data_IF_282836176076
#
_entry.id   IF_282836176076
#
_cell.length_a   1.000
_cell.length_b   1.000
_cell.length_c   1.000
_cell.angle_alpha   90.00
_cell.angle_beta   90.00
_cell.angle_gamma   90.00
#
_symmetry.space_group_name_H-M   'P 1'
#
loop_
_entity.id
_entity.type
_entity.pdbx_description
1 polymer ?
2 non-polymer ?
3 water ?
#
# COMPACT_ATOMS: atom_id res chain seq x y z
N UNK A 1 18.52 3.33 -1.72
CA UNK A 1 18.38 4.72 -1.26
C UNK A 1 17.38 4.86 -0.11
N UNK A 2 17.39 6.01 0.54
CA UNK A 2 16.31 6.33 1.47
C UNK A 2 15.24 7.16 0.75
N UNK A 3 13.99 6.78 0.91
CA UNK A 3 12.90 7.45 0.22
C UNK A 3 11.91 8.02 1.25
N UNK A 4 11.60 9.32 1.13
CA UNK A 4 10.54 9.90 1.98
C UNK A 4 9.20 9.76 1.29
N UNK A 5 8.12 10.10 1.98
CA UNK A 5 6.80 9.75 1.49
C UNK A 5 5.93 10.96 1.21
N UNK A 6 6.56 12.12 1.05
CA UNK A 6 5.87 13.33 0.65
C UNK A 6 5.28 13.14 -0.75
N UNK A 7 5.89 12.27 -1.53
CA UNK A 7 5.34 11.91 -2.83
C UNK A 7 5.18 10.40 -2.92
N UNK A 8 4.40 9.90 -3.89
CA UNK A 8 4.31 8.45 -4.11
C UNK A 8 5.70 7.88 -4.39
N UNK A 9 6.06 6.78 -3.67
CA UNK A 9 7.37 6.17 -3.84
C UNK A 9 7.44 5.32 -5.11
N UNK A 10 7.61 6.00 -6.24
CA UNK A 10 7.67 5.37 -7.57
C UNK A 10 9.09 5.01 -7.92
N UNK A 11 9.28 3.86 -8.55
CA UNK A 11 10.59 3.50 -9.00
C UNK A 11 10.49 2.94 -10.41
N UNK A 12 11.62 2.91 -11.09
CA UNK A 12 11.68 2.33 -12.40
C UNK A 12 11.99 0.83 -12.27
N UNK A 13 11.26 -0.01 -12.99
CA UNK A 13 11.58 -1.44 -12.97
C UNK A 13 11.82 -1.95 -14.38
N UNK A 14 12.54 -3.06 -14.49
CA UNK A 14 12.66 -3.75 -15.76
C UNK A 14 12.16 -5.17 -15.55
N UNK A 15 11.24 -5.58 -16.42
CA UNK A 15 10.67 -6.91 -16.35
C UNK A 15 10.25 -7.37 -17.74
N UNK A 16 10.61 -8.60 -18.09
CA UNK A 16 10.19 -9.15 -19.39
C UNK A 16 10.75 -8.33 -20.54
N UNK A 17 11.91 -7.71 -20.30
CA UNK A 17 12.57 -6.90 -21.32
C UNK A 17 12.04 -5.48 -21.45
N UNK A 18 11.03 -5.13 -20.65
CA UNK A 18 10.35 -3.83 -20.75
C UNK A 18 10.60 -2.93 -19.52
N UNK A 19 10.53 -1.63 -19.73
CA UNK A 19 10.75 -0.70 -18.63
C UNK A 19 9.43 -0.10 -18.19
N UNK A 20 9.19 -0.09 -16.89
CA UNK A 20 7.91 0.34 -16.33
C UNK A 20 8.19 1.14 -15.07
N UNK A 21 7.18 1.86 -14.60
CA UNK A 21 7.28 2.54 -13.32
C UNK A 21 6.31 1.83 -12.38
N UNK A 22 6.68 1.68 -11.11
CA UNK A 22 5.89 0.90 -10.15
C UNK A 22 5.98 1.55 -8.76
N UNK A 23 4.91 1.42 -8.00
CA UNK A 23 4.82 1.99 -6.66
C UNK A 23 5.33 1.01 -5.60
N UNK A 24 6.30 1.42 -4.79
CA UNK A 24 6.72 0.57 -3.66
C UNK A 24 5.58 0.58 -2.64
N UNK A 25 4.98 -0.58 -2.42
CA UNK A 25 3.71 -0.66 -1.69
C UNK A 25 3.74 -1.61 -0.49
N UNK A 26 3.97 -1.06 0.70
CA UNK A 26 4.03 -1.88 1.93
C UNK A 26 2.67 -2.46 2.28
N UNK A 27 1.61 -1.92 1.70
CA UNK A 27 0.26 -2.37 1.97
C UNK A 27 -0.21 -3.50 1.06
N UNK A 28 0.71 -4.05 0.28
CA UNK A 28 0.39 -5.09 -0.70
C UNK A 28 1.25 -6.31 -0.43
N UNK A 29 0.63 -7.46 -0.17
CA UNK A 29 1.38 -8.68 0.07
C UNK A 29 2.11 -9.10 -1.20
N UNK A 30 1.39 -8.99 -2.33
CA UNK A 30 1.86 -9.50 -3.62
C UNK A 30 2.22 -8.37 -4.58
N UNK A 31 2.94 -8.70 -5.64
CA UNK A 31 3.25 -7.72 -6.67
C UNK A 31 2.20 -7.82 -7.79
N UNK A 32 1.64 -6.69 -8.19
CA UNK A 32 0.63 -6.72 -9.26
C UNK A 32 0.88 -5.64 -10.31
N UNK A 33 0.96 -6.07 -11.57
CA UNK A 33 1.27 -5.18 -12.68
C UNK A 33 0.13 -5.09 -13.69
N UNK A 34 0.01 -3.94 -14.34
CA UNK A 34 -0.98 -3.75 -15.39
C UNK A 34 -0.78 -4.78 -16.50
N UNK A 35 -1.79 -4.94 -17.33
CA UNK A 35 -1.69 -5.84 -18.48
C UNK A 35 -0.39 -5.59 -19.24
N UNK A 36 0.42 -6.63 -19.38
CA UNK A 36 1.64 -6.56 -20.14
C UNK A 36 1.84 -7.94 -20.68
N UNK A 37 2.74 -8.07 -21.67
CA UNK A 37 3.07 -9.38 -22.20
C UNK A 37 4.19 -10.01 -21.40
N UNK A 38 3.88 -11.11 -20.72
CA UNK A 38 4.90 -11.91 -20.03
C UNK A 38 4.96 -13.30 -20.63
N UNK A 39 6.19 -13.76 -20.92
CA UNK A 39 6.48 -15.05 -21.58
C UNK A 39 5.93 -16.28 -20.87
N UNK A 40 6.05 -16.34 -19.54
CA UNK A 40 5.83 -17.57 -18.80
C UNK A 40 4.50 -18.28 -18.96
N UNK A 41 4.35 -19.40 -18.26
CA UNK A 41 3.04 -20.02 -18.12
C UNK A 41 2.42 -19.46 -16.85
N UNK A 42 1.09 -19.37 -16.82
CA UNK A 42 0.43 -18.70 -15.71
C UNK A 42 -0.79 -19.44 -15.19
N UNK A 43 -1.20 -19.09 -13.97
CA UNK A 43 -2.37 -19.67 -13.34
C UNK A 43 -3.37 -18.56 -13.02
N UNK A 44 -4.66 -18.81 -13.29
CA UNK A 44 -5.72 -17.85 -12.90
C UNK A 44 -5.70 -17.64 -11.39
N UNK A 45 -6.07 -16.45 -10.93
CA UNK A 45 -6.13 -16.15 -9.51
C UNK A 45 -7.03 -14.95 -9.34
N UNK A 46 -7.44 -14.70 -8.11
CA UNK A 46 -8.43 -13.69 -7.81
C UNK A 46 -7.91 -12.91 -6.61
N UNK A 47 -7.76 -11.59 -6.75
CA UNK A 47 -7.23 -10.80 -5.64
C UNK A 47 -8.16 -9.65 -5.23
N UNK A 48 -8.25 -9.43 -3.92
CA UNK A 48 -9.17 -8.43 -3.40
C UNK A 48 -8.50 -7.19 -2.87
N UNK A 49 -9.09 -6.04 -3.14
CA UNK A 49 -8.60 -4.79 -2.59
C UNK A 49 -9.72 -3.97 -2.06
N UNK A 50 -9.61 -2.65 -2.18
CA UNK A 50 -10.54 -1.74 -1.54
C UNK A 50 -11.96 -1.76 -2.13
N UNK A 51 -12.09 -1.77 -3.46
CA UNK A 51 -13.41 -1.71 -4.07
C UNK A 51 -13.96 -3.05 -4.54
N UNK A 52 -13.41 -4.13 -4.01
CA UNK A 52 -13.77 -5.46 -4.46
C UNK A 52 -12.58 -6.24 -4.98
N UNK A 53 -12.81 -6.99 -6.06
CA UNK A 53 -11.87 -8.01 -6.49
C UNK A 53 -11.52 -7.89 -7.99
N UNK A 54 -10.37 -8.40 -8.38
CA UNK A 54 -10.04 -8.52 -9.80
C UNK A 54 -9.45 -9.89 -10.07
N UNK A 55 -9.59 -10.35 -11.31
CA UNK A 55 -8.95 -11.58 -11.73
C UNK A 55 -7.58 -11.26 -12.32
N UNK A 56 -6.55 -11.98 -11.88
CA UNK A 56 -5.21 -11.75 -12.39
C UNK A 56 -4.56 -13.04 -12.84
N UNK A 57 -3.52 -12.92 -13.64
CA UNK A 57 -2.73 -14.07 -14.09
C UNK A 57 -1.50 -14.15 -13.22
N UNK A 58 -1.29 -15.29 -12.57
CA UNK A 58 -0.15 -15.46 -11.70
C UNK A 58 1.05 -16.09 -12.39
N UNK A 59 2.16 -15.37 -12.39
CA UNK A 59 3.41 -15.88 -12.94
C UNK A 59 4.42 -16.10 -11.82
N UNK A 60 4.95 -17.31 -11.73
CA UNK A 60 5.94 -17.61 -10.70
C UNK A 60 7.35 -17.44 -11.25
N UNK A 61 8.30 -17.26 -10.34
CA UNK A 61 9.72 -17.10 -10.65
C UNK A 61 10.00 -16.15 -11.82
N UNK A 62 9.45 -14.95 -11.72
CA UNK A 62 9.68 -13.92 -12.72
C UNK A 62 10.78 -13.00 -12.25
N UNK A 63 11.76 -12.76 -13.11
CA UNK A 63 12.86 -11.89 -12.76
C UNK A 63 12.43 -10.43 -12.88
N UNK A 64 12.75 -9.65 -11.86
CA UNK A 64 12.44 -8.24 -11.89
C UNK A 64 13.62 -7.42 -11.38
N UNK A 65 13.91 -6.30 -12.03
CA UNK A 65 14.97 -5.44 -11.58
C UNK A 65 14.32 -4.16 -11.12
N UNK A 66 14.43 -3.89 -9.82
CA UNK A 66 13.68 -2.80 -9.20
C UNK A 66 14.67 -1.77 -8.71
N UNK A 67 14.77 -0.66 -9.44
CA UNK A 67 15.76 0.37 -9.14
C UNK A 67 17.17 -0.25 -9.13
N UNK A 68 17.43 -1.16 -10.06
CA UNK A 68 18.75 -1.78 -10.18
C UNK A 68 19.07 -2.84 -9.14
N UNK A 69 18.05 -3.32 -8.43
CA UNK A 69 18.19 -4.48 -7.55
C UNK A 69 17.39 -5.62 -8.15
N UNK A 70 18.02 -6.77 -8.34
CA UNK A 70 17.34 -7.92 -8.91
C UNK A 70 16.60 -8.76 -7.87
N UNK A 71 15.40 -9.21 -8.22
CA UNK A 71 14.62 -10.09 -7.37
C UNK A 71 13.88 -11.07 -8.28
N UNK A 72 13.58 -12.26 -7.74
CA UNK A 72 12.83 -13.25 -8.49
C UNK A 72 11.67 -13.70 -7.63
N UNK A 73 10.47 -13.64 -8.19
CA UNK A 73 9.33 -14.02 -7.40
C UNK A 73 8.08 -13.98 -8.22
N UNK A 74 6.97 -14.10 -7.51
CA UNK A 74 5.67 -14.09 -8.14
C UNK A 74 5.21 -12.71 -8.56
N UNK A 75 4.74 -12.63 -9.78
CA UNK A 75 4.17 -11.40 -10.29
C UNK A 75 2.78 -11.73 -10.78
N UNK A 76 1.81 -10.89 -10.37
CA UNK A 76 0.44 -10.99 -10.85
C UNK A 76 0.17 -9.92 -11.91
N UNK A 77 -0.58 -10.29 -12.93
CA UNK A 77 -0.85 -9.38 -14.02
C UNK A 77 -2.34 -9.27 -14.23
N UNK A 78 -2.85 -8.05 -14.31
CA UNK A 78 -4.27 -7.86 -14.46
C UNK A 78 -4.61 -6.39 -14.36
N UNK A 79 -5.91 -6.09 -14.36
CA UNK A 79 -6.36 -4.71 -14.44
C UNK A 79 -6.21 -3.93 -13.13
N UNK A 80 -4.98 -3.84 -12.59
CA UNK A 80 -4.70 -2.92 -11.49
C UNK A 80 -4.56 -1.50 -12.05
N UNK A 81 -5.03 -0.50 -11.30
CA UNK A 81 -4.90 0.89 -11.78
C UNK A 81 -3.45 1.32 -11.85
N UNK A 82 -2.62 0.78 -10.96
CA UNK A 82 -1.21 1.14 -10.94
C UNK A 82 -0.32 -0.09 -10.70
N UNK A 83 0.88 -0.05 -11.27
CA UNK A 83 1.88 -1.09 -11.01
C UNK A 83 2.31 -1.05 -9.55
N UNK A 84 2.20 -2.19 -8.87
CA UNK A 84 2.45 -2.26 -7.44
C UNK A 84 3.55 -3.26 -7.14
N UNK A 85 4.64 -2.82 -6.51
CA UNK A 85 5.62 -3.76 -5.98
C UNK A 85 5.27 -4.06 -4.54
N UNK A 86 4.88 -5.31 -4.26
CA UNK A 86 4.44 -5.72 -2.94
C UNK A 86 5.52 -6.36 -2.09
N UNK A 87 5.16 -6.72 -0.85
CA UNK A 87 6.14 -7.18 0.14
C UNK A 87 6.94 -8.42 -0.29
N UNK A 88 6.34 -9.27 -1.13
CA UNK A 88 7.04 -10.47 -1.60
C UNK A 88 8.36 -10.14 -2.31
N UNK A 89 8.41 -8.99 -2.97
CA UNK A 89 9.62 -8.55 -3.66
C UNK A 89 10.39 -7.53 -2.83
N UNK A 90 9.68 -6.68 -2.08
CA UNK A 90 10.34 -5.70 -1.22
C UNK A 90 11.34 -6.34 -0.26
N UNK A 91 10.99 -7.50 0.28
CA UNK A 91 11.89 -8.16 1.22
C UNK A 91 13.19 -8.54 0.51
N UNK A 92 13.07 -9.00 -0.74
CA UNK A 92 14.23 -9.42 -1.53
C UNK A 92 15.21 -8.31 -1.87
N UNK A 93 14.74 -7.08 -1.94
CA UNK A 93 15.66 -5.99 -2.23
C UNK A 93 16.03 -5.26 -0.94
N UNK A 94 15.75 -5.91 0.19
CA UNK A 94 16.16 -5.41 1.50
C UNK A 94 15.44 -4.17 1.96
N UNK A 95 14.24 -3.94 1.47
CA UNK A 95 13.52 -2.72 1.78
C UNK A 95 12.85 -2.70 3.18
N UNK A 96 13.03 -1.60 3.91
CA UNK A 96 12.46 -1.45 5.25
C UNK A 96 11.69 -0.14 5.48
N UNK A 97 10.81 -0.15 6.47
CA UNK A 97 10.18 1.08 6.96
C UNK A 97 10.95 1.61 8.17
N UNK A 98 11.02 2.92 8.30
CA UNK A 98 11.82 3.55 9.35
C UNK A 98 11.15 4.79 9.90
N UNK A 99 11.04 4.87 11.22
CA UNK A 99 10.50 6.07 11.85
C UNK A 99 10.90 6.16 13.32
N UNK B 1 11.02 2.85 15.27
CA UNK B 1 11.93 1.72 15.03
C UNK B 1 12.03 1.39 13.54
N UNK B 2 12.92 0.47 13.19
CA UNK B 2 12.91 -0.05 11.84
C UNK B 2 11.91 -1.22 11.78
N UNK B 3 11.22 -1.35 10.66
CA UNK B 3 10.27 -2.44 10.48
C UNK B 3 10.62 -3.15 9.17
N UNK B 4 10.79 -4.47 9.22
CA UNK B 4 11.03 -5.22 7.99
C UNK B 4 9.70 -5.73 7.45
N UNK B 5 9.72 -6.28 6.24
CA UNK B 5 8.48 -6.48 5.52
C UNK B 5 8.14 -7.96 5.28
N UNK B 6 8.77 -8.84 6.04
CA UNK B 6 8.44 -10.26 6.00
C UNK B 6 7.01 -10.50 6.47
N UNK B 7 6.52 -9.62 7.32
CA UNK B 7 5.11 -9.67 7.71
C UNK B 7 4.43 -8.34 7.40
N UNK B 8 3.10 -8.30 7.43
CA UNK B 8 2.37 -7.03 7.31
C UNK B 8 2.84 -6.06 8.38
N UNK B 9 3.15 -4.82 7.97
CA UNK B 9 3.59 -3.81 8.93
C UNK B 9 2.41 -3.17 9.69
N UNK B 10 1.93 -3.91 10.69
CA UNK B 10 0.78 -3.50 11.50
C UNK B 10 1.27 -2.71 12.71
N UNK B 11 0.52 -1.67 13.07
CA UNK B 11 0.80 -0.93 14.28
C UNK B 11 -0.48 -0.71 15.06
N UNK B 12 -0.31 -0.47 16.35
CA UNK B 12 -1.44 -0.09 17.18
C UNK B 12 -1.69 1.42 17.05
N UNK B 13 -2.95 1.82 16.85
CA UNK B 13 -3.28 3.23 16.79
C UNK B 13 -4.35 3.56 17.83
N UNK B 14 -4.35 4.79 18.31
CA UNK B 14 -5.45 5.26 19.14
C UNK B 14 -6.08 6.45 18.43
N UNK B 15 -7.38 6.36 18.23
CA UNK B 15 -8.13 7.39 17.52
C UNK B 15 -9.56 7.43 18.05
N UNK B 16 -10.06 8.63 18.30
CA UNK B 16 -11.43 8.80 18.77
C UNK B 16 -11.68 8.08 20.09
N UNK B 17 -10.65 8.03 20.93
CA UNK B 17 -10.72 7.33 22.19
C UNK B 17 -10.59 5.82 22.10
N UNK B 18 -10.48 5.29 20.89
CA UNK B 18 -10.49 3.85 20.65
C UNK B 18 -9.15 3.30 20.15
N UNK B 19 -8.90 2.04 20.47
CA UNK B 19 -7.65 1.38 20.13
C UNK B 19 -7.87 0.49 18.93
N UNK B 20 -7.01 0.61 17.92
CA UNK B 20 -7.19 -0.21 16.70
C UNK B 20 -5.84 -0.66 16.17
N UNK B 21 -5.87 -1.55 15.20
CA UNK B 21 -4.65 -2.00 14.55
C UNK B 21 -4.75 -1.55 13.11
N UNK B 22 -3.66 -1.04 12.55
CA UNK B 22 -3.70 -0.47 11.21
C UNK B 22 -2.43 -0.79 10.45
N UNK B 23 -2.55 -0.91 9.14
CA UNK B 23 -1.42 -1.23 8.28
C UNK B 23 -0.68 0.01 7.80
N UNK B 24 0.64 0.10 8.04
CA UNK B 24 1.44 1.18 7.45
C UNK B 24 1.56 0.96 5.93
N UNK B 25 0.93 1.85 5.19
CA UNK B 25 0.70 1.62 3.75
C UNK B 25 1.27 2.74 2.86
N UNK B 26 2.48 2.51 2.34
CA UNK B 26 3.14 3.46 1.43
C UNK B 26 2.43 3.56 0.08
N UNK B 27 1.57 2.59 -0.20
CA UNK B 27 0.84 2.57 -1.45
C UNK B 27 -0.49 3.30 -1.39
N UNK B 28 -0.74 3.97 -0.27
CA UNK B 28 -1.98 4.71 -0.05
C UNK B 28 -1.66 6.18 0.16
N UNK B 29 -2.30 7.06 -0.60
CA UNK B 29 -2.10 8.49 -0.42
C UNK B 29 -2.78 8.90 0.89
N UNK B 30 -3.99 8.37 1.10
CA UNK B 30 -4.82 8.79 2.23
C UNK B 30 -4.91 7.71 3.30
N UNK B 31 -5.40 8.10 4.47
CA UNK B 31 -5.66 7.18 5.56
C UNK B 31 -7.12 6.72 5.54
N UNK B 32 -7.34 5.41 5.51
CA UNK B 32 -8.68 4.84 5.44
C UNK B 32 -8.96 3.86 6.58
N UNK B 33 -9.97 4.16 7.39
CA UNK B 33 -10.34 3.30 8.50
C UNK B 33 -11.69 2.65 8.34
N UNK B 34 -11.82 1.41 8.82
CA UNK B 34 -13.10 0.71 8.85
C UNK B 34 -14.15 1.53 9.60
N UNK B 35 -15.42 1.18 9.38
CA UNK B 35 -16.51 1.85 10.07
C UNK B 35 -16.21 1.96 11.55
N UNK B 36 -16.24 3.20 12.04
CA UNK B 36 -16.02 3.49 13.43
C UNK B 36 -16.76 4.80 13.63
N UNK B 37 -17.04 5.17 14.88
CA UNK B 37 -17.66 6.47 15.11
C UNK B 37 -16.65 7.52 15.56
N UNK B 38 -16.63 8.61 14.81
CA UNK B 38 -15.76 9.74 15.09
C UNK B 38 -16.66 10.96 15.26
N UNK B 39 -16.39 11.77 16.29
CA UNK B 39 -17.17 12.92 16.73
C UNK B 39 -17.70 13.86 15.63
N UNK B 40 -16.79 14.56 14.95
CA UNK B 40 -17.15 15.78 14.24
C UNK B 40 -18.05 15.73 13.02
N UNK B 41 -17.99 16.79 12.22
CA UNK B 41 -18.68 16.82 10.94
C UNK B 41 -17.77 16.26 9.86
N UNK B 42 -18.35 15.96 8.70
CA UNK B 42 -17.61 15.30 7.62
C UNK B 42 -18.16 15.65 6.25
N UNK B 43 -17.50 15.12 5.23
CA UNK B 43 -17.88 15.34 3.83
C UNK B 43 -17.79 14.02 3.09
N UNK B 44 -18.85 13.65 2.37
CA UNK B 44 -18.81 12.42 1.57
C UNK B 44 -17.67 12.46 0.56
N UNK B 45 -17.20 11.27 0.17
CA UNK B 45 -16.10 11.17 -0.79
C UNK B 45 -16.12 9.79 -1.41
N UNK B 46 -15.43 9.65 -2.52
CA UNK B 46 -15.37 8.40 -3.25
C UNK B 46 -13.90 8.13 -3.50
N UNK B 47 -13.41 6.96 -3.10
CA UNK B 47 -12.01 6.62 -3.34
C UNK B 47 -11.87 5.31 -4.11
N UNK B 48 -10.86 5.25 -4.97
CA UNK B 48 -10.71 4.10 -5.85
C UNK B 48 -9.50 3.27 -5.51
N UNK B 49 -9.68 1.95 -5.52
CA UNK B 49 -8.62 1.03 -5.23
C UNK B 49 -8.52 -0.01 -6.32
N UNK B 50 -8.02 -1.18 -5.98
CA UNK B 50 -7.76 -2.20 -6.98
C UNK B 50 -9.01 -2.82 -7.59
N UNK B 51 -10.07 -3.00 -6.80
CA UNK B 51 -11.27 -3.64 -7.30
C UNK B 51 -12.41 -2.69 -7.67
N UNK B 52 -12.13 -1.40 -7.66
CA UNK B 52 -13.15 -0.41 -7.88
C UNK B 52 -13.19 0.63 -6.78
N UNK B 53 -14.38 1.15 -6.50
CA UNK B 53 -14.54 2.34 -5.69
C UNK B 53 -15.34 2.06 -4.42
N UNK B 54 -15.10 2.87 -3.37
CA UNK B 54 -15.99 2.83 -2.21
C UNK B 54 -16.33 4.25 -1.79
N UNK B 55 -17.49 4.41 -1.17
CA UNK B 55 -17.89 5.69 -0.61
C UNK B 55 -17.40 5.78 0.83
N UNK B 56 -16.72 6.88 1.16
CA UNK B 56 -16.23 7.09 2.52
C UNK B 56 -16.66 8.45 3.06
N UNK B 57 -16.51 8.63 4.37
CA UNK B 57 -16.75 9.92 5.00
C UNK B 57 -15.41 10.53 5.35
N UNK B 58 -15.18 11.76 4.92
CA UNK B 58 -13.91 12.41 5.17
C UNK B 58 -13.96 13.32 6.39
N UNK B 59 -13.09 13.04 7.36
CA UNK B 59 -12.96 13.85 8.55
C UNK B 59 -11.62 14.56 8.50
N UNK B 60 -11.65 15.87 8.58
CA UNK B 60 -10.41 16.62 8.58
C UNK B 60 -9.90 16.87 9.98
N UNK B 61 -8.58 17.03 10.08
CA UNK B 61 -7.92 17.41 11.31
C UNK B 61 -8.27 16.51 12.49
N UNK B 62 -8.12 15.20 12.28
CA UNK B 62 -8.39 14.23 13.32
C UNK B 62 -7.07 13.82 13.97
N UNK B 63 -7.06 13.75 15.29
CA UNK B 63 -5.85 13.34 16.01
C UNK B 63 -5.72 11.83 16.00
N UNK B 64 -4.52 11.37 15.67
CA UNK B 64 -4.26 9.95 15.70
C UNK B 64 -2.91 9.68 16.34
N UNK B 65 -2.84 8.64 17.16
CA UNK B 65 -1.60 8.27 17.78
C UNK B 65 -1.21 6.93 17.15
N UNK B 66 -0.11 6.93 16.42
CA UNK B 66 0.32 5.80 15.60
C UNK B 66 1.61 5.26 16.18
N UNK B 67 1.53 4.11 16.83
CA UNK B 67 2.66 3.55 17.54
C UNK B 67 3.22 4.62 18.50
N UNK B 68 2.33 5.35 19.16
CA UNK B 68 2.74 6.34 20.16
C UNK B 68 3.26 7.65 19.60
N UNK B 69 3.19 7.80 18.27
CA UNK B 69 3.52 9.07 17.62
C UNK B 69 2.24 9.79 17.27
N UNK B 70 2.14 11.05 17.64
CA UNK B 70 0.93 11.83 17.38
C UNK B 70 0.97 12.46 15.99
N UNK B 71 -0.18 12.44 15.31
CA UNK B 71 -0.34 13.14 14.06
C UNK B 71 -1.76 13.65 13.97
N UNK B 72 -1.96 14.73 13.22
CA UNK B 72 -3.29 15.29 12.99
C UNK B 72 -3.48 15.43 11.49
N UNK B 73 -4.60 14.94 10.96
CA UNK B 73 -4.82 15.04 9.53
C UNK B 73 -6.12 14.42 9.11
N UNK B 74 -6.27 14.26 7.81
CA UNK B 74 -7.50 13.71 7.26
C UNK B 74 -7.60 12.21 7.46
N UNK B 75 -8.73 11.78 7.95
CA UNK B 75 -9.01 10.37 8.06
C UNK B 75 -10.29 10.05 7.30
N UNK B 76 -10.23 9.03 6.45
CA UNK B 76 -11.40 8.54 5.75
C UNK B 76 -11.96 7.28 6.42
N UNK B 77 -13.28 7.25 6.54
CA UNK B 77 -13.95 6.14 7.20
C UNK B 77 -14.95 5.48 6.26
N UNK B 78 -14.86 4.17 6.11
CA UNK B 78 -15.73 3.50 5.18
C UNK B 78 -15.39 2.04 5.07
N UNK B 79 -16.04 1.35 4.12
CA UNK B 79 -15.95 -0.10 4.02
C UNK B 79 -14.62 -0.61 3.45
N UNK B 80 -13.48 -0.09 3.92
CA UNK B 80 -12.19 -0.69 3.60
C UNK B 80 -12.06 -2.02 4.33
N UNK B 81 -11.48 -3.04 3.68
CA UNK B 81 -11.30 -4.33 4.36
C UNK B 81 -10.30 -4.28 5.51
N UNK B 82 -9.38 -3.31 5.49
CA UNK B 82 -8.38 -3.19 6.56
C UNK B 82 -8.08 -1.72 6.83
N UNK B 83 -7.76 -1.43 8.10
CA UNK B 83 -7.41 -0.06 8.47
C UNK B 83 -6.05 0.26 7.84
N UNK B 84 -5.97 1.40 7.15
CA UNK B 84 -4.80 1.77 6.36
C UNK B 84 -4.24 3.09 6.84
N UNK B 85 -2.98 3.15 7.26
CA UNK B 85 -2.34 4.45 7.50
C UNK B 85 -1.60 4.88 6.23
N UNK B 86 -2.05 5.97 5.62
CA UNK B 86 -1.54 6.40 4.34
C UNK B 86 -0.45 7.45 4.45
N UNK B 87 0.07 7.89 3.30
CA UNK B 87 1.23 8.77 3.27
C UNK B 87 0.96 10.11 3.96
N UNK B 88 -0.29 10.56 3.90
CA UNK B 88 -0.65 11.82 4.55
C UNK B 88 -0.26 11.86 6.04
N UNK B 89 -0.38 10.72 6.71
CA UNK B 89 0.04 10.63 8.12
C UNK B 89 1.43 10.04 8.30
N UNK B 90 1.86 9.16 7.39
CA UNK B 90 3.21 8.59 7.47
C UNK B 90 4.29 9.67 7.48
N UNK B 91 4.11 10.70 6.66
CA UNK B 91 5.09 11.78 6.63
C UNK B 91 5.20 12.44 7.99
N UNK B 92 4.05 12.64 8.65
CA UNK B 92 4.02 13.31 9.94
C UNK B 92 4.76 12.62 11.07
N UNK B 93 4.88 11.30 11.00
CA UNK B 93 5.58 10.57 12.03
C UNK B 93 6.97 10.22 11.55
N UNK B 94 7.39 10.89 10.48
CA UNK B 94 8.77 10.77 9.99
C UNK B 94 9.09 9.41 9.39
N UNK B 95 8.06 8.74 8.88
CA UNK B 95 8.26 7.42 8.30
C UNK B 95 8.92 7.44 6.91
N UNK B 96 9.96 6.60 6.72
CA UNK B 96 10.67 6.51 5.44
C UNK B 96 10.86 5.08 4.94
N UNK B 97 11.06 4.92 3.63
CA UNK B 97 11.42 3.62 3.06
C UNK B 97 12.93 3.55 2.92
N UNK B 98 13.50 2.38 3.10
CA UNK B 98 14.94 2.20 3.00
C UNK B 98 15.35 0.90 2.34
N UNK B 99 16.19 0.99 1.32
CA UNK B 99 16.80 -0.20 0.73
C UNK B 99 18.14 0.12 0.06
#
# INVERSE_FOLDING_TARGET
>A
PQITLWQRPLVTIKIGGQLKEALLNTGADDTVLEEMSLPGRWKPKMIGGIGGFIKVRQYDQILIEICGHKAIGTVLVGPTPVNIIGRNLLTQIGCTLNF
>B
PQITLWQRPLVTIKIGGQLKEALLNTGADDTVLEEMSLPGRWKPKMIGGIGGFIKVRQYDQILIEICGHKAIGTVLVGPTPVNIIGRNLLTQIGCTLNF
#
